data_IF_008662860580
#
_entry.id   IF_008662860580
#
_cell.length_a   1.000
_cell.length_b   1.000
_cell.length_c   1.000
_cell.angle_alpha   90.00
_cell.angle_beta   90.00
_cell.angle_gamma   90.00
#
_symmetry.space_group_name_H-M   'P 1'
#
loop_
_entity.id
_entity.type
_entity.pdbx_description
1 polymer ?
#
# COMPACT_ATOMS: atom_id res chain seq x y z
N UNK A 1 22.59 -21.52 -24.25
CA UNK A 1 22.72 -21.09 -23.20
C UNK A 1 23.85 -21.21 -22.68
N UNK A 2 25.54 -20.64 -23.04
CA UNK A 2 26.65 -20.77 -23.05
C UNK A 2 27.03 -20.26 -21.59
N UNK A 3 28.16 -21.07 -20.85
CA UNK A 3 28.87 -20.90 -19.75
C UNK A 3 29.21 -19.61 -19.54
N UNK A 4 29.98 -19.02 -20.18
CA UNK A 4 30.18 -17.67 -20.15
C UNK A 4 29.33 -16.79 -19.36
N UNK A 5 28.16 -16.55 -20.05
CA UNK A 5 27.13 -15.57 -18.61
C UNK A 5 27.27 -15.97 -17.27
N UNK A 6 27.42 -17.22 -16.87
CA UNK A 6 27.57 -17.61 -15.26
C UNK A 6 29.01 -16.85 -14.68
N UNK A 7 30.14 -16.89 -15.56
CA UNK A 7 31.60 -16.32 -14.66
C UNK A 7 31.19 -14.64 -14.79
N UNK A 8 30.51 -14.16 -15.27
CA UNK A 8 30.44 -11.90 -14.83
C UNK A 8 29.77 -12.06 -13.73
N UNK A 9 28.93 -13.09 -12.82
CA UNK A 9 28.43 -12.76 -11.83
C UNK A 9 29.01 -12.63 -10.97
N UNK A 10 29.92 -13.40 -11.00
CA UNK A 10 31.36 -13.40 -9.42
C UNK A 10 31.67 -12.85 -8.83
N UNK A 11 31.69 -11.52 -9.74
CA UNK A 11 32.60 -10.17 -8.92
C UNK A 11 31.56 -9.18 -8.81
N UNK A 12 30.48 -9.24 -8.77
CA UNK A 12 29.36 -7.84 -8.44
C UNK A 12 29.54 -7.94 -6.98
N UNK A 13 29.61 -6.32 -6.28
CA UNK A 13 29.84 -5.46 -4.93
C UNK A 13 28.76 -5.18 -4.96
N UNK A 14 28.23 -5.03 -3.27
CA UNK A 14 27.12 -4.15 -3.19
C UNK A 14 27.88 -2.68 -3.74
N UNK A 15 27.06 -1.94 -4.41
CA UNK A 15 26.45 -0.36 -5.00
C UNK A 15 26.72 0.33 -3.84
N UNK A 16 27.53 1.43 -3.84
CA UNK A 16 27.19 2.41 -2.86
C UNK A 16 25.73 2.87 -3.23
N UNK A 17 24.93 3.08 -2.36
CA UNK A 17 23.53 3.87 -2.09
C UNK A 17 23.49 5.25 -3.21
N UNK A 18 24.27 5.94 -3.21
CA UNK A 18 24.48 7.00 -4.12
C UNK A 18 24.59 6.86 -5.27
N UNK A 19 25.21 6.14 -6.32
CA UNK A 19 25.73 5.25 -6.84
C UNK A 19 24.43 4.70 -7.44
N UNK A 20 23.24 4.45 -6.52
CA UNK A 20 22.08 3.58 -6.99
C UNK A 20 20.94 4.57 -7.22
N UNK A 21 20.86 5.72 -6.01
CA UNK A 21 20.56 6.93 -6.11
C UNK A 21 20.21 7.77 -7.57
N UNK A 22 21.41 7.74 -7.92
CA UNK A 22 21.98 8.59 -8.90
C UNK A 22 21.67 8.45 -10.32
N UNK A 23 21.40 6.49 -10.93
CA UNK A 23 20.82 5.99 -11.15
C UNK A 23 19.27 6.29 -11.24
N UNK A 24 18.51 5.71 -10.35
CA UNK A 24 17.64 6.19 -10.30
C UNK A 24 17.00 7.32 -10.77
N UNK A 25 17.59 8.43 -10.63
CA UNK A 25 17.24 10.02 -11.11
C UNK A 25 17.45 10.06 -11.99
N UNK A 26 18.59 9.63 -12.46
CA UNK A 26 18.68 10.14 -14.01
C UNK A 26 17.87 9.13 -14.86
N UNK A 27 17.66 8.19 -14.62
CA UNK A 27 16.27 7.29 -15.16
C UNK A 27 15.19 8.01 -15.18
N UNK A 28 14.87 8.72 -14.07
CA UNK A 28 13.36 9.12 -13.81
C UNK A 28 13.49 10.62 -14.42
N UNK A 29 14.76 11.17 -14.82
CA UNK A 29 14.48 12.28 -15.61
C UNK A 29 14.65 12.29 -16.74
N UNK A 30 14.79 10.58 -17.13
CA UNK A 30 14.84 10.05 -18.60
C UNK A 30 13.50 10.26 -18.94
N UNK A 31 12.59 9.39 -18.13
CA UNK A 31 11.44 9.13 -18.72
C UNK A 31 10.82 10.61 -18.57
N UNK A 32 10.51 11.25 -17.32
CA UNK A 32 9.79 12.70 -17.29
C UNK A 32 10.17 13.50 -18.87
N UNK A 33 11.43 13.50 -19.48
CA UNK A 33 11.91 14.21 -20.60
C UNK A 33 11.71 13.62 -21.99
N UNK A 34 11.18 12.45 -21.91
CA UNK A 34 10.39 11.26 -23.09
C UNK A 34 9.29 10.81 -23.15
N UNK A 35 8.74 10.39 -22.22
CA UNK A 35 7.02 10.32 -21.95
C UNK A 35 6.34 11.66 -22.00
N UNK A 36 5.74 11.87 -23.07
CA UNK A 36 4.65 12.84 -23.73
C UNK A 36 3.74 13.14 -22.44
N UNK A 37 3.48 14.08 -22.00
CA UNK A 37 2.48 14.56 -21.05
C UNK A 37 0.97 13.75 -21.15
N UNK A 38 0.62 13.89 -22.44
CA UNK A 38 -0.28 13.20 -23.10
C UNK A 38 -0.52 11.77 -23.50
N UNK A 39 0.65 11.57 -23.50
CA UNK A 39 0.92 9.67 -24.19
C UNK A 39 -0.61 9.15 -23.55
N UNK A 40 -0.77 8.97 -22.36
CA UNK A 40 -1.88 8.46 -21.70
C UNK A 40 -2.50 9.06 -20.82
N UNK A 41 -3.32 9.96 -21.22
CA UNK A 41 -4.38 10.39 -20.67
C UNK A 41 -5.22 9.61 -19.57
N UNK A 42 -5.50 10.41 -17.89
CA UNK A 42 -6.14 9.99 -17.37
C UNK A 42 -7.80 9.79 -17.74
N UNK A 43 -8.46 10.35 -18.72
CA UNK A 43 -9.56 10.42 -18.98
C UNK A 43 -10.02 9.42 -20.47
N UNK A 44 -8.65 8.63 -20.57
CA UNK A 44 -8.67 7.42 -21.57
C UNK A 44 -8.01 6.35 -20.81
N UNK A 45 -8.31 5.98 -19.35
CA UNK A 45 -7.73 4.84 -18.49
C UNK A 45 -8.23 3.94 -19.12
N UNK A 46 -9.81 3.60 -19.35
CA UNK A 46 -10.19 2.57 -19.76
C UNK A 46 -9.01 1.59 -21.33
N UNK A 47 -8.91 2.15 -21.80
CA UNK A 47 -7.77 1.95 -23.23
C UNK A 47 -6.41 2.03 -22.44
N UNK A 48 -6.35 2.99 -22.08
CA UNK A 48 -4.40 3.05 -21.37
C UNK A 48 -3.92 2.82 -19.48
N UNK A 49 -4.40 1.98 -18.98
CA UNK A 49 -4.74 1.91 -17.24
C UNK A 49 -3.71 1.04 -17.93
N UNK A 50 -2.73 0.99 -16.54
CA UNK A 50 -1.45 0.13 -16.62
C UNK A 50 0.08 0.66 -16.83
N UNK A 51 -0.30 1.64 -18.07
CA UNK A 51 0.79 2.31 -18.50
C UNK A 51 1.67 3.68 -17.80
N UNK A 52 3.08 2.99 -17.51
CA UNK A 52 3.24 4.08 -17.24
C UNK A 52 3.67 5.53 -17.43
N UNK A 53 3.17 6.37 -17.21
CA UNK A 53 3.31 7.99 -17.57
C UNK A 53 4.36 8.61 -16.68
N UNK A 54 4.33 10.16 -17.70
CA UNK A 54 5.16 11.10 -17.32
C UNK A 54 4.93 11.55 -15.83
N UNK A 55 3.85 11.28 -15.14
CA UNK A 55 3.67 11.94 -14.16
C UNK A 55 3.71 10.84 -12.56
N UNK A 56 3.71 9.37 -13.30
CA UNK A 56 3.93 8.63 -12.59
C UNK A 56 5.45 8.84 -12.08
N UNK A 57 6.43 8.60 -13.15
CA UNK A 57 7.56 9.08 -13.29
C UNK A 57 8.07 10.02 -12.58
N UNK A 58 7.51 11.49 -12.43
CA UNK A 58 7.51 12.86 -11.61
C UNK A 58 7.40 12.27 -10.26
N UNK A 59 6.01 11.44 -9.67
CA UNK A 59 5.46 11.38 -8.49
C UNK A 59 6.75 10.25 -8.09
N UNK A 60 7.26 9.77 -8.43
CA UNK A 60 8.20 8.79 -8.26
C UNK A 60 9.74 9.52 -7.85
N UNK A 61 10.03 10.19 -8.77
CA UNK A 61 11.19 11.38 -7.93
C UNK A 61 11.25 12.07 -7.04
N UNK A 62 10.01 12.38 -6.83
CA UNK A 62 10.06 13.60 -5.20
C UNK A 62 9.84 12.23 -4.35
N UNK A 63 9.20 10.63 -4.70
CA UNK A 63 9.40 9.97 -3.27
C UNK A 63 10.53 9.52 -3.02
N UNK A 64 10.72 9.10 -4.00
CA UNK A 64 12.97 8.96 -3.66
C UNK A 64 13.85 10.15 -3.64
N UNK A 65 13.72 11.24 -3.93
CA UNK A 65 14.31 12.71 -3.09
C UNK A 65 13.87 12.73 -1.68
N UNK A 66 12.63 12.67 -1.57
CA UNK A 66 12.08 12.56 0.04
C UNK A 66 12.53 11.41 0.69
N UNK A 67 13.04 9.94 0.54
CA UNK A 67 13.38 9.01 1.19
C UNK A 67 14.73 9.02 1.22
N UNK A 68 15.34 9.58 0.26
CA UNK A 68 17.06 9.80 -0.01
C UNK A 68 17.42 10.70 0.81
N UNK A 69 16.91 12.05 0.97
CA UNK A 69 17.50 13.07 1.63
C UNK A 69 17.30 12.78 3.37
N UNK A 70 15.81 12.19 3.37
CA UNK A 70 15.51 11.83 4.93
C UNK A 70 16.10 10.81 5.87
N UNK A 71 16.06 9.71 4.84
CA UNK A 71 17.33 8.36 5.29
C UNK A 71 18.57 8.98 5.55
N UNK A 72 19.49 9.16 4.74
CA UNK A 72 20.81 9.43 4.28
C UNK A 72 21.43 11.16 4.92
N UNK A 73 20.24 11.90 4.97
CA UNK A 73 20.50 13.33 5.86
C UNK A 73 21.32 13.95 4.84
N UNK A 74 21.48 14.13 3.51
CA UNK A 74 21.98 14.47 2.45
C UNK A 74 21.46 15.04 1.19
N UNK A 75 21.87 16.06 0.35
CA UNK A 75 21.11 15.87 -1.14
C UNK A 75 21.63 14.84 -1.95
N UNK A 76 20.50 14.82 -2.84
CA UNK A 76 21.53 14.20 -3.86
C UNK A 76 22.06 14.94 -5.07
N UNK A 77 23.18 14.31 -5.62
CA UNK A 77 23.85 15.58 -6.72
C UNK A 77 23.35 15.69 -7.60
N UNK A 78 22.22 14.96 -8.30
CA UNK A 78 21.39 14.69 -9.76
C UNK A 78 20.12 15.49 -9.39
N UNK A 79 19.79 15.34 -8.56
CA UNK A 79 17.82 16.13 -8.27
C UNK A 79 18.49 16.71 -6.97
N UNK A 80 17.58 18.42 -7.42
CA UNK A 80 17.47 19.07 -6.51
C UNK A 80 16.16 19.35 -5.30
N UNK A 81 15.92 19.69 -4.52
CA UNK A 81 14.57 19.88 -3.98
C UNK A 81 13.78 20.83 -4.60
N UNK A 82 13.79 21.54 -5.22
CA UNK A 82 13.05 22.53 -6.52
C UNK A 82 12.74 21.72 -8.00
N UNK A 83 13.63 21.04 -7.87
CA UNK A 83 13.15 19.77 -9.46
C UNK A 83 11.88 18.70 -8.64
N UNK A 84 12.38 18.34 -7.32
CA UNK A 84 11.33 17.54 -6.40
C UNK A 84 9.93 18.06 -6.61
N UNK A 85 10.18 19.07 -5.84
CA UNK A 85 8.75 19.79 -5.94
C UNK A 85 8.00 20.26 -7.05
N UNK A 86 9.02 20.87 -8.06
CA UNK A 86 8.63 21.64 -9.63
C UNK A 86 7.75 19.88 -10.08
N UNK A 87 8.40 18.83 -10.04
CA UNK A 87 7.37 17.57 -10.22
C UNK A 87 6.30 17.33 -9.91
N UNK A 88 6.34 17.15 -8.94
CA UNK A 88 4.60 17.35 -7.46
C UNK A 88 3.67 18.32 -8.04
N UNK A 89 4.05 19.93 -8.50
CA UNK A 89 3.35 20.67 -8.70
C UNK A 89 3.15 20.41 -10.52
N UNK A 90 3.75 19.89 -11.34
CA UNK A 90 3.53 19.85 -12.88
C UNK A 90 2.47 18.93 -12.59
N UNK A 91 2.22 17.83 -11.90
CA UNK A 91 1.52 16.90 -11.83
C UNK A 91 0.15 17.20 -11.44
N UNK A 92 0.06 18.23 -10.02
CA UNK A 92 -0.81 18.93 -9.91
C UNK A 92 -1.35 20.25 -11.02
N UNK A 93 -1.17 20.69 -11.45
CA UNK A 93 -1.34 21.73 -12.53
C UNK A 93 -1.41 20.94 -14.20
N UNK A 94 -1.76 19.86 -14.09
CA UNK A 94 -1.69 18.60 -15.00
C UNK A 94 -3.70 18.77 -15.19
N UNK A 95 -4.08 18.71 -14.03
CA UNK A 95 -5.51 18.83 -14.00
C UNK A 95 -6.25 17.31 -14.39
N UNK A 96 -5.01 16.40 -14.37
CA UNK A 96 -5.06 15.03 -14.63
C UNK A 96 -5.87 13.92 -13.59
N UNK A 97 -5.81 14.27 -12.39
CA UNK A 97 -5.72 13.90 -11.17
C UNK A 97 -6.31 14.36 -10.44
N UNK A 98 -7.32 13.78 -9.40
CA UNK A 98 -7.90 14.15 -8.33
C UNK A 98 -8.59 13.44 -7.53
N UNK A 99 -8.33 13.80 -5.97
CA UNK A 99 -9.09 13.31 -4.76
C UNK A 99 -10.26 12.22 -5.16
N UNK A 100 -10.88 11.32 -4.75
CA UNK A 100 -11.95 10.75 -5.05
C UNK A 100 -12.47 11.35 -3.54
N UNK A 101 -13.67 11.99 -3.93
CA UNK A 101 -14.72 12.78 -2.54
C UNK A 101 -14.90 11.84 -1.53
N UNK A 102 -15.15 10.53 -1.63
CA UNK A 102 -15.35 10.09 0.13
C UNK A 102 -14.27 8.53 -0.45
N UNK A 103 -13.32 8.90 0.94
CA UNK A 103 -12.24 7.88 0.67
C UNK A 103 -12.55 6.59 0.59
N UNK A 104 -13.60 6.14 1.33
CA UNK A 104 -14.05 4.92 0.97
C UNK A 104 -14.07 4.42 0.19
N UNK A 105 -14.50 5.18 -0.78
CA UNK A 105 -14.83 4.90 -2.66
C UNK A 105 -13.87 4.42 -3.50
N UNK A 106 -12.54 4.59 -2.65
CA UNK A 106 -11.34 4.48 -3.19
C UNK A 106 -10.87 2.71 -3.59
N UNK A 107 -11.75 2.03 -2.16
CA UNK A 107 -11.29 0.77 -1.68
C UNK A 107 -12.25 -0.33 -2.03
N UNK A 108 -12.63 -1.34 -2.73
CA UNK A 108 -13.68 -2.34 -2.83
C UNK A 108 -14.34 -2.76 -2.19
N UNK A 109 -13.37 -3.35 -0.72
CA UNK A 109 -14.51 -3.76 0.33
C UNK A 109 -14.60 -2.78 1.34
N UNK A 110 -14.54 -1.52 1.20
CA UNK A 110 -15.17 -0.51 1.79
C UNK A 110 -16.31 -0.01 1.10
N UNK A 111 -16.78 -0.11 0.30
CA UNK A 111 -17.65 -0.15 -1.00
C UNK A 111 -18.89 -0.57 -1.32
N UNK A 112 -18.49 -2.06 -0.77
CA UNK A 112 -19.30 -3.28 -1.48
C UNK A 112 -20.42 -3.39 -0.44
N UNK A 113 -21.34 -3.91 -0.61
CA UNK A 113 -22.61 -4.76 -0.01
C UNK A 113 -22.81 -5.83 -0.43
N UNK A 114 -23.53 -6.75 0.51
CA UNK A 114 -23.41 -7.83 0.57
C UNK A 114 -24.76 -8.09 -0.59
N UNK A 115 -23.99 -9.47 -1.50
CA UNK A 115 -25.04 -10.08 -2.02
C UNK A 115 -25.29 -11.45 -1.97
N UNK A 116 -25.86 -12.19 -2.57
CA UNK A 116 -26.10 -13.29 -2.97
C UNK A 116 -25.06 -13.80 -4.29
N UNK A 117 -24.82 -14.85 -4.07
CA UNK A 117 -24.11 -15.69 -5.18
C UNK A 117 -24.75 -15.91 -6.44
N UNK A 118 -24.33 -15.48 -8.22
CA UNK A 118 -25.36 -15.79 -9.29
C UNK A 118 -25.52 -17.06 -9.22
N UNK A 119 -26.69 -17.31 -9.66
CA UNK A 119 -27.27 -18.63 -10.19
C UNK A 119 -26.07 -19.53 -11.13
N UNK A 120 -26.71 -20.75 -10.89
CA UNK A 120 -25.56 -21.44 -12.28
C UNK A 120 -25.99 -20.89 -13.52
N UNK A 121 -24.47 -20.76 -14.11
CA UNK A 121 -24.93 -19.95 -15.67
C UNK A 121 -25.25 -18.41 -15.89
N UNK A 122 -25.11 -17.97 -14.43
CA UNK A 122 -25.69 -16.87 -14.27
C UNK A 122 -24.27 -15.62 -14.03
N UNK A 123 -24.09 -14.36 -14.22
CA UNK A 123 -23.26 -13.37 -13.64
C UNK A 123 -23.69 -12.61 -12.59
N UNK A 124 -23.21 -12.49 -11.14
CA UNK A 124 -23.73 -11.01 -10.49
C UNK A 124 -23.17 -9.46 -11.55
N UNK A 125 -24.59 -8.41 -11.00
CA UNK A 125 -23.87 -7.38 -11.88
C UNK A 125 -22.84 -7.09 -10.38
N UNK A 126 -21.91 -7.06 -11.01
CA UNK A 126 -20.74 -6.12 -9.92
C UNK A 126 -20.09 -4.95 -10.15
N UNK A 127 -21.23 -4.33 -10.80
CA UNK A 127 -21.07 -2.32 -10.31
C UNK A 127 -22.23 -2.26 -8.87
N UNK A 128 -22.96 -3.29 -8.88
CA UNK A 128 -24.09 -3.25 -7.83
C UNK A 128 -23.36 -3.27 -6.64
N UNK A 129 -22.77 -4.73 -6.71
CA UNK A 129 -21.87 -5.37 -5.88
C UNK A 129 -20.86 -4.30 -5.31
N UNK A 130 -20.06 -3.89 -5.92
CA UNK A 130 -19.15 -3.00 -5.64
C UNK A 130 -19.89 -1.79 -5.15
N UNK A 131 -20.88 -1.04 -4.97
CA UNK A 131 -21.42 -0.12 -4.57
C UNK A 131 -20.94 1.62 -5.02
N UNK A 132 -20.12 1.78 -4.43
CA UNK A 132 -19.74 3.38 -4.48
C UNK A 132 -18.18 3.70 -5.07
N UNK A 133 -17.56 2.19 -5.29
CA UNK A 133 -16.41 1.89 -5.48
C UNK A 133 -15.67 2.46 -6.88
N UNK A 134 -14.92 3.41 -6.68
CA UNK A 134 -14.63 4.36 -7.63
C UNK A 134 -13.66 3.86 -8.93
N UNK A 135 -13.70 2.76 -9.03
CA UNK A 135 -13.00 1.45 -10.26
C UNK A 135 -11.59 1.52 -9.55
N UNK A 136 -11.04 0.70 -10.33
CA UNK A 136 -9.71 0.47 -10.89
C UNK A 136 -8.98 1.86 -11.47
N UNK A 137 -8.17 1.86 -11.65
CA UNK A 137 -7.57 3.90 -12.62
C UNK A 137 -8.23 5.00 -12.14
N UNK A 138 -8.81 4.76 -11.16
CA UNK A 138 -10.12 5.98 -10.91
C UNK A 138 -8.68 7.27 -10.90
N UNK A 139 -9.85 8.34 -10.79
CA UNK A 139 -9.05 9.70 -10.76
C UNK A 139 -7.61 10.08 -9.76
N UNK A 140 -7.65 9.57 -9.00
CA UNK A 140 -6.89 9.26 -7.38
C UNK A 140 -5.27 8.32 -8.18
N UNK A 141 -5.70 7.59 -8.62
CA UNK A 141 -4.51 6.54 -9.13
C UNK A 141 -3.08 6.60 -10.19
N UNK A 142 -2.06 7.43 -9.45
CA UNK A 142 -0.81 7.73 -10.74
C UNK A 142 -0.41 6.55 -11.45
N UNK A 143 -0.16 5.62 -10.36
CA UNK A 143 1.00 4.30 -10.62
C UNK A 143 0.05 3.05 -10.10
N UNK A 144 -0.26 2.29 -10.47
CA UNK A 144 -0.68 0.65 -9.86
C UNK A 144 -0.09 -0.03 -10.43
N UNK A 145 0.14 -1.40 -10.07
CA UNK A 145 0.34 -3.10 -10.55
C UNK A 145 -1.15 -3.28 -10.54
N UNK A 146 -0.84 -3.51 -12.03
CA UNK A 146 -2.05 -4.23 -12.80
C UNK A 146 -2.15 -5.81 -12.58
N UNK A 147 -3.43 -6.55 -11.79
CA UNK A 147 -3.53 -7.74 -11.89
C UNK A 147 -4.65 -8.75 -12.32
N UNK A 148 -4.92 -10.03 -12.69
CA UNK A 148 -5.89 -10.54 -13.57
C UNK A 148 -6.22 -11.45 -12.53
N UNK A 149 -7.59 -11.99 -12.62
CA UNK A 149 -8.54 -13.14 -12.41
C UNK A 149 -8.29 -14.72 -12.96
N UNK A 150 -6.83 -14.60 -13.97
CA UNK A 150 -6.91 -15.44 -15.41
C UNK A 150 -6.01 -16.51 -14.53
N UNK A 151 -5.41 -16.32 -13.45
CA UNK A 151 -4.57 -17.07 -12.98
C UNK A 151 -4.73 -18.73 -12.92
N UNK A 152 -3.64 -19.59 -12.51
CA UNK A 152 -4.22 -20.93 -12.32
C UNK A 152 -3.21 -21.26 -11.60
N UNK A 153 -3.31 -22.69 -11.04
CA UNK A 153 -1.73 -23.13 -10.25
C UNK A 153 -1.00 -23.63 -10.98
N UNK A 154 -1.11 -23.71 -12.09
CA UNK A 154 0.35 -24.06 -13.05
C UNK A 154 1.27 -23.33 -13.62
N UNK A 155 1.30 -22.32 -12.84
CA UNK A 155 2.69 -21.24 -12.85
C UNK A 155 2.05 -20.24 -13.50
N UNK A 156 0.40 -19.38 -13.70
CA UNK A 156 0.01 -18.42 -13.54
C UNK A 156 -0.24 -17.89 -12.95
N UNK A 157 0.78 -16.58 -12.53
CA UNK A 157 0.87 -15.89 -11.26
C UNK A 157 0.06 -14.40 -11.29
N UNK A 158 -0.98 -13.85 -11.94
CA UNK A 158 -0.78 -12.78 -12.48
C UNK A 158 -2.34 -12.36 -11.35
N UNK A 159 -2.80 -12.96 -10.32
CA UNK A 159 -3.71 -12.41 -9.28
C UNK A 159 -2.94 -11.85 -8.31
N UNK A 160 -3.60 -11.11 -7.57
CA UNK A 160 -3.23 -10.16 -6.48
C UNK A 160 -2.84 -11.12 -5.27
N UNK A 161 -1.94 -11.35 -4.82
CA UNK A 161 -1.54 -12.30 -3.61
C UNK A 161 -1.52 -11.22 -2.49
N UNK A 162 -1.32 -10.43 -2.12
CA UNK A 162 -1.65 -9.15 -0.95
C UNK A 162 -2.84 -9.28 -0.49
N UNK A 163 -3.93 -9.47 -1.65
CA UNK A 163 -5.53 -9.74 -1.15
C UNK A 163 -5.41 -11.02 -0.03
N UNK A 164 -5.14 -12.16 -0.41
CA UNK A 164 -5.15 -13.12 -0.18
C UNK A 164 -4.05 -12.87 1.58
N UNK A 165 -3.30 -12.43 1.45
CA UNK A 165 -2.32 -12.53 2.57
C UNK A 165 -2.94 -11.73 3.81
N UNK A 166 -3.75 -10.52 3.78
CA UNK A 166 -4.58 -9.47 4.52
C UNK A 166 -5.60 -9.89 4.65
N UNK A 167 -6.13 -10.68 3.94
CA UNK A 167 -7.92 -11.82 4.47
C UNK A 167 -7.87 -11.89 5.87
N UNK A 168 -9.21 -11.70 6.14
CA UNK A 168 -9.51 -12.62 7.31
C UNK A 168 -8.93 -13.91 7.38
N UNK A 169 -8.15 -14.48 8.14
CA UNK A 169 -8.01 -16.17 8.45
C UNK A 169 -8.68 -16.64 8.57
N UNK A 170 -9.17 -17.67 7.53
CA UNK A 170 -10.45 -18.91 7.18
C UNK A 170 -11.61 -18.15 7.43
N UNK A 171 -12.01 -17.40 7.82
CA UNK A 171 -13.35 -16.45 8.02
C UNK A 171 -13.74 -15.61 6.95
N UNK A 172 -14.78 -16.14 6.41
CA UNK A 172 -15.96 -15.14 5.28
C UNK A 172 -16.85 -14.58 6.33
N UNK A 173 -16.64 -13.30 5.89
CA UNK A 173 -18.00 -12.85 6.44
C UNK A 173 -18.82 -11.57 5.58
N UNK A 174 -19.19 -11.80 4.48
CA UNK A 174 -20.10 -11.10 3.83
C UNK A 174 -20.26 -9.53 3.92
N UNK A 175 -19.46 -8.58 3.32
CA UNK A 175 -18.60 -8.53 1.86
C UNK A 175 -17.27 -8.99 2.13
N UNK A 176 -16.56 -9.38 3.13
CA UNK A 176 -15.79 -9.84 3.04
C UNK A 176 -15.02 -11.14 2.95
N UNK A 177 -14.11 -11.63 2.13
CA UNK A 177 -13.95 -12.56 1.59
C UNK A 177 -12.67 -13.28 2.98
N UNK A 178 -12.23 -14.56 2.88
CA UNK A 178 -11.54 -15.19 3.47
C UNK A 178 -10.13 -14.91 2.80
N UNK A 179 -9.40 -15.33 4.10
CA UNK A 179 -7.56 -14.92 3.38
C UNK A 179 -6.93 -15.96 4.50
N UNK A 180 -5.22 -15.37 4.28
CA UNK A 180 -4.62 -16.03 5.38
C UNK A 180 -4.20 -15.32 6.47
N UNK A 181 -4.59 -13.96 6.73
CA UNK A 181 -4.34 -13.38 8.29
C UNK A 181 -3.00 -13.57 8.49
N UNK A 182 -2.12 -13.26 7.08
CA UNK A 182 -0.87 -12.49 7.30
C UNK A 182 -0.69 -11.58 7.96
N UNK A 183 -1.83 -10.72 8.16
CA UNK A 183 -1.69 -9.08 8.70
C UNK A 183 -2.96 -8.64 9.91
N UNK A 184 -2.22 -8.76 10.64
CA UNK A 184 -3.49 -7.79 11.64
C UNK A 184 -3.28 -6.64 12.07
N UNK A 185 -4.30 -6.01 12.47
CA UNK A 185 -4.14 -4.30 12.96
C UNK A 185 -4.00 -4.81 14.51
N UNK A 186 -3.18 -3.73 14.39
CA UNK A 186 -2.89 -3.30 15.90
C UNK A 186 -3.68 -2.07 16.73
N UNK A 187 -4.47 -2.83 18.00
CA UNK A 187 -5.51 -2.16 18.85
C UNK A 187 -4.78 -0.79 18.85
N UNK A 188 -3.97 -0.60 19.50
CA UNK A 188 -3.52 0.79 20.03
C UNK A 188 -3.47 2.14 18.44
N UNK A 189 -2.82 1.41 17.29
CA UNK A 189 -3.11 2.41 15.70
C UNK A 189 -4.77 2.90 15.38
N UNK A 190 -5.88 1.76 15.96
CA UNK A 190 -7.08 1.92 15.92
C UNK A 190 -7.94 2.79 16.76
N UNK A 191 -6.72 3.26 18.01
CA UNK A 191 -7.57 4.39 19.49
C UNK A 191 -6.59 5.59 18.57
N UNK A 192 -5.83 5.57 18.01
CA UNK A 192 -4.77 7.04 17.18
C UNK A 192 -5.99 7.76 16.31
N UNK A 193 -7.30 7.29 15.66
CA UNK A 193 -7.67 7.82 14.90
C UNK A 193 -8.69 8.67 15.77
N UNK A 194 -8.43 10.19 15.23
CA UNK A 194 -9.16 11.52 15.54
C UNK A 194 -10.97 11.08 15.39
N UNK A 195 -11.68 11.35 16.18
CA UNK A 195 -13.32 11.42 15.75
C UNK A 195 -13.39 11.99 15.18
N UNK A 196 -14.34 11.18 13.71
CA UNK A 196 -14.83 12.03 12.97
C UNK A 196 -14.42 11.34 11.38
N UNK A 197 -13.08 10.86 11.56
CA UNK A 197 -11.85 10.75 10.75
C UNK A 197 -12.59 9.46 10.35
N UNK A 198 -13.04 9.24 8.39
CA UNK A 198 -14.17 8.22 8.23
C UNK A 198 -12.98 7.04 7.28
N UNK A 199 -11.63 7.69 7.40
CA UNK A 199 -10.53 6.31 6.93
C UNK A 199 -10.72 5.19 8.09
N UNK A 200 -10.79 5.73 9.76
CA UNK A 200 -11.13 4.35 10.19
C UNK A 200 -11.70 3.17 9.76
N UNK A 201 -12.77 3.53 9.54
CA UNK A 201 -13.89 2.46 9.16
C UNK A 201 -13.95 2.29 7.96
N UNK A 202 -12.99 2.85 7.00
CA UNK A 202 -12.43 2.38 5.00
C UNK A 202 -11.37 1.45 5.44
N UNK A 203 -10.63 1.79 6.30
CA UNK A 203 -9.46 0.74 6.69
C UNK A 203 -9.13 -0.53 7.18
N UNK A 204 -10.66 -0.13 8.18
CA UNK A 204 -10.00 -1.31 9.26
C UNK A 204 -11.56 -2.09 9.35
N UNK A 205 -11.41 -2.96 9.51
CA UNK A 205 -12.58 -4.30 10.02
C UNK A 205 -12.56 -4.41 11.63
N UNK A 206 -13.42 -3.49 12.21
CA UNK A 206 -13.74 -4.15 13.58
C UNK A 206 -15.03 -5.23 13.48
N UNK A 207 -14.76 -6.27 13.79
CA UNK A 207 -14.97 -7.62 13.83
C UNK A 207 -15.95 -7.40 14.89
N UNK A 208 -16.33 -6.70 15.80
CA UNK A 208 -16.81 -6.84 17.06
C UNK A 208 -18.35 -5.87 16.60
N UNK A 209 -17.56 -4.65 16.24
CA UNK A 209 -18.67 -3.11 15.84
C UNK A 209 -19.24 -3.77 14.71
N UNK A 210 -18.73 -4.41 13.54
CA UNK A 210 -19.74 -5.25 12.54
C UNK A 210 -20.00 -6.50 12.94
N UNK A 211 -20.11 -7.07 13.77
CA UNK A 211 -21.31 -8.26 14.46
C UNK A 211 -20.64 -9.37 14.14
N UNK A 212 -19.45 -9.54 13.51
CA UNK A 212 -18.81 -10.40 12.64
C UNK A 212 -18.69 -11.60 14.00
N UNK A 213 -18.15 -11.08 14.89
CA UNK A 213 -17.56 -12.13 16.08
C UNK A 213 -19.29 -12.78 16.96
N UNK A 214 -20.27 -12.21 16.34
CA UNK A 214 -21.52 -13.27 17.38
C UNK A 214 -22.16 -13.95 15.75
N UNK A 215 -21.10 -14.06 15.00
CA UNK A 215 -21.27 -15.64 13.86
C UNK A 215 -21.11 -16.67 14.13
N UNK A 216 -21.64 -17.91 14.29
CA UNK A 216 -20.83 -19.11 14.12
C UNK A 216 -19.94 -19.58 13.03
N UNK A 217 -19.80 -19.32 12.29
CA UNK A 217 -18.55 -19.24 11.55
C UNK A 217 -17.34 -18.80 12.47
N UNK A 218 -17.58 -17.54 12.61
CA UNK A 218 -16.61 -16.75 13.40
C UNK A 218 -16.31 -17.99 14.51
N UNK A 219 -16.96 -18.61 15.70
CA UNK A 219 -16.01 -19.03 16.40
C UNK A 219 -15.95 -20.79 16.08
N UNK A 220 -16.73 -21.19 14.53
CA UNK A 220 -15.84 -22.02 14.44
C UNK A 220 -14.09 -21.99 13.91
N UNK A 221 -14.03 -20.62 13.39
CA UNK A 221 -12.82 -20.13 12.80
C UNK A 221 -11.52 -19.64 13.54
N UNK A 222 -12.44 -19.28 15.12
CA UNK A 222 -11.30 -19.32 15.73
C UNK A 222 -10.04 -19.19 16.54
N UNK A 223 -10.17 -21.44 16.25
CA UNK A 223 -9.19 -21.81 16.72
C UNK A 223 -7.81 -22.00 15.69
N UNK A 224 -8.43 -21.23 14.75
CA UNK A 224 -7.42 -20.99 13.31
C UNK A 224 -6.42 -19.56 13.56
N UNK A 225 -7.22 -18.88 13.91
CA UNK A 225 -6.81 -17.43 14.16
C UNK A 225 -5.39 -17.41 14.49
N UNK A 226 -4.41 -16.05 13.70
CA UNK A 226 -2.82 -16.38 13.92
C UNK A 226 -3.11 -14.84 14.20
N UNK A 227 -2.37 -13.95 15.50
CA UNK A 227 -1.90 -12.80 15.82
C UNK A 227 -3.37 -12.30 15.73
N UNK A 228 -4.48 -12.61 16.35
CA UNK A 228 -6.15 -11.88 16.32
C UNK A 228 -5.96 -11.07 17.10
N UNK A 229 -6.69 -9.81 17.07
CA UNK A 229 -6.78 -8.19 17.70
C UNK A 229 -8.29 -7.96 17.90
N UNK A 230 -8.88 -8.43 17.46
CA UNK A 230 -10.54 -7.81 17.11
C UNK A 230 -10.39 -7.18 16.17
N UNK A 231 -8.96 -7.02 15.03
CA UNK A 231 -9.34 -6.26 13.85
C UNK A 231 -9.08 -7.07 12.44
N UNK A 232 -9.10 -6.11 11.19
CA UNK A 232 -8.38 -6.48 10.27
C UNK A 232 -8.65 -5.66 9.33
N UNK A 233 -7.32 -5.82 8.59
CA UNK A 233 -6.80 -4.91 7.51
C UNK A 233 -8.43 -5.30 6.10
N UNK A 234 -9.29 -3.68 5.99
CA UNK A 234 -10.05 -3.75 5.36
C UNK A 234 -9.75 -3.52 3.32
N UNK A 235 -8.76 -2.18 3.35
CA UNK A 235 -8.66 -1.52 2.19
C UNK A 235 -8.25 -2.46 0.91
N UNK A 236 -7.46 -3.62 0.92
CA UNK A 236 -7.38 -4.76 0.36
C UNK A 236 -7.86 -6.60 0.88
N UNK A 237 -9.25 -6.07 1.51
CA UNK A 237 -9.84 -7.21 1.87
C UNK A 237 -9.95 -7.77 0.79
N UNK A 238 -10.14 -9.43 0.58
CA UNK A 238 -11.00 -10.23 -0.27
C UNK A 238 -12.48 -10.26 -0.42
N UNK A 239 -13.05 -10.46 -1.55
CA UNK A 239 -14.75 -10.18 -1.75
C UNK A 239 -15.12 -11.67 -1.08
N UNK A 240 -16.42 -11.78 -0.98
CA UNK A 240 -16.78 -13.15 -1.09
C UNK A 240 -18.80 -12.96 -1.09
N UNK A 241 -19.41 -13.47 -1.78
CA UNK A 241 -20.93 -13.28 -1.35
C UNK A 241 -21.68 -13.74 -0.24
N UNK A 242 -22.48 -13.55 -0.11
CA UNK A 242 -23.36 -13.99 1.23
C UNK A 242 -22.73 -15.53 1.49
N UNK A 243 -22.82 -16.48 0.88
CA UNK A 243 -22.70 -17.70 0.86
C UNK A 243 -21.54 -18.16 1.26
N UNK A 244 -20.23 -16.98 1.40
CA UNK A 244 -19.04 -17.27 1.35
C UNK A 244 -18.35 -17.63 0.55
N UNK A 245 -18.88 -17.94 -0.61
CA UNK A 245 -18.01 -18.11 -2.06
C UNK A 245 -17.65 -16.80 -2.42
N UNK A 246 -16.17 -16.81 -3.14
CA UNK A 246 -14.99 -16.06 -3.74
C UNK A 246 -15.93 -14.68 -4.64
N UNK A 247 -16.05 -13.75 -4.53
CA UNK A 247 -16.43 -12.91 -5.52
C UNK A 247 -15.58 -12.23 -6.45
N UNK A 248 -14.15 -12.83 -6.11
CA UNK A 248 -12.90 -12.71 -7.36
C UNK A 248 -13.72 -13.06 -8.82
N UNK A 249 -14.32 -13.22 -9.09
CA UNK A 249 -15.46 -13.79 -10.66
C UNK A 249 -16.89 -13.33 -10.52
N UNK A 250 -17.10 -12.79 -11.40
CA UNK A 250 -18.66 -12.61 -11.08
C UNK A 250 -19.66 -13.60 -11.17
N UNK A 251 -19.06 -15.21 -11.86
CA UNK A 251 -20.07 -15.82 -11.23
C UNK A 251 -20.04 -16.95 -10.72
N UNK A 252 -18.99 -16.50 -9.24
CA UNK A 252 -18.44 -17.08 -8.31
C UNK A 252 -17.99 -18.29 -8.65
N UNK A 253 -17.13 -18.24 -9.76
CA UNK A 253 -16.32 -19.63 -10.12
C UNK A 253 -14.59 -19.13 -9.65
N UNK A 254 -14.71 -17.69 -8.88
CA UNK A 254 -13.20 -17.90 -8.87
C UNK A 254 -12.71 -18.59 -6.84
N UNK A 255 -11.13 -18.59 -7.29
CA UNK A 255 -10.79 -19.20 -6.31
C UNK A 255 -10.02 -17.67 -5.22
N UNK A 256 -10.49 -18.09 -3.51
CA UNK A 256 -10.11 -17.14 -3.04
C UNK A 256 -8.24 -16.85 -3.18
N UNK A 257 -7.70 -17.84 -3.00
CA UNK A 257 -6.34 -18.04 -3.08
C UNK A 257 -5.61 -17.12 -4.72
N UNK A 258 -6.32 -17.31 -5.18
CA UNK A 258 -5.44 -17.17 -6.86
C UNK A 258 -6.34 -16.41 -7.85
N UNK A 259 -7.12 -15.99 -7.28
CA UNK A 259 -8.09 -15.66 -8.83
C UNK A 259 -8.33 -13.96 -8.48
N UNK A 260 -8.12 -13.68 -6.93
CA UNK A 260 -8.21 -11.70 -6.38
C UNK A 260 -7.25 -10.93 -7.52
N UNK A 261 -8.21 -9.77 -7.97
CA UNK A 261 -7.53 -8.86 -9.16
C UNK A 261 -7.76 -7.47 -8.83
N UNK A 262 -7.74 -7.29 -7.59
CA UNK A 262 -7.46 -5.72 -7.44
C UNK A 262 -6.25 -5.34 -7.51
N UNK A 263 -6.11 -3.80 -8.11
CA UNK A 263 -5.21 -3.46 -8.51
C UNK A 263 -4.14 -2.45 -7.14
N UNK A 264 -3.20 -2.73 -6.86
CA UNK A 264 -1.98 -2.61 -5.75
C UNK A 264 -1.71 -1.42 -6.21
N UNK A 265 -2.54 -0.03 -5.81
CA UNK A 265 -2.19 0.92 -5.88
C UNK A 265 -0.63 1.50 -5.32
N UNK A 266 0.50 2.07 -5.94
CA UNK A 266 1.83 2.93 -5.84
C UNK A 266 1.68 3.37 -5.25
N UNK A 267 1.36 4.45 -6.44
CA UNK A 267 1.33 6.30 -5.78
C UNK A 267 -0.19 6.88 -6.33
N UNK A 268 -0.96 7.52 -5.25
CA UNK A 268 -2.03 8.05 -5.56
C UNK A 268 -1.88 9.90 -5.64
N UNK A 269 -2.80 10.31 -6.08
CA UNK A 269 -2.89 11.83 -6.08
C UNK A 269 -2.80 12.20 -4.79
N UNK A 270 -3.44 12.03 -3.39
CA UNK A 270 -2.94 12.53 -2.14
C UNK A 270 -1.28 12.13 -1.59
N UNK A 271 -1.09 11.25 -2.36
CA UNK A 271 0.38 11.19 -2.11
C UNK A 271 1.33 12.43 -2.46
N UNK A 272 0.94 13.09 -3.40
CA UNK A 272 1.58 14.40 -4.71
C UNK A 272 0.99 15.49 -3.88
N UNK A 273 0.15 15.74 -2.81
CA UNK A 273 -0.11 16.52 -2.63
C UNK A 273 0.67 17.00 -1.03
N UNK A 274 0.87 15.93 0.00
CA UNK A 274 1.85 15.65 0.80
C UNK A 274 2.85 15.74 0.85
N UNK A 275 3.77 15.17 -0.54
CA UNK A 275 4.79 14.98 -1.17
C UNK A 275 4.89 16.82 -0.91
N UNK A 276 4.38 17.29 -2.30
CA UNK A 276 4.56 19.02 -2.77
C UNK A 276 4.69 19.68 -1.21
N UNK A 277 3.77 19.47 0.08
CA UNK A 277 3.30 20.62 0.93
C UNK A 277 4.73 19.94 1.94
N UNK A 278 5.62 18.98 2.00
CA UNK A 278 6.57 18.41 2.65
C UNK A 278 7.87 19.17 2.06
N UNK A 279 7.67 19.40 0.44
CA UNK A 279 8.99 19.67 -0.22
C UNK A 279 8.47 21.52 0.00
N UNK A 280 7.55 22.38 0.87
CA UNK A 280 7.57 23.36 0.91
C UNK A 280 7.07 24.39 -0.07
N UNK A 281 5.99 23.95 -0.59
CA UNK A 281 5.44 24.12 -1.90
C UNK A 281 4.61 26.01 -1.24
N UNK A 282 4.44 26.58 -1.74
CA UNK A 282 3.72 27.73 -0.90
C UNK A 282 2.15 27.82 -1.62
N UNK A 283 1.56 26.76 -2.04
CA UNK A 283 0.20 25.97 -1.38
C UNK A 283 0.26 24.78 -0.49
N UNK A 284 1.19 24.72 0.43
CA UNK A 284 1.75 23.60 1.18
C UNK A 284 0.61 23.55 1.97
N UNK A 285 -0.34 24.54 2.84
CA UNK A 285 -1.35 24.25 3.57
C UNK A 285 -2.87 24.10 2.86
N UNK A 286 -3.09 24.56 2.14
CA UNK A 286 -4.19 24.09 1.09
C UNK A 286 -4.34 22.45 0.17
N UNK A 287 -2.69 22.15 0.33
CA UNK A 287 -2.61 20.94 -0.57
C UNK A 287 -2.99 19.76 0.86
N UNK A 288 -2.43 19.82 2.27
CA UNK A 288 -2.78 19.32 3.35
C UNK A 288 -4.09 19.34 3.53
N UNK A 289 -4.56 20.75 3.48
CA UNK A 289 -6.07 20.92 4.16
C UNK A 289 -6.97 20.07 3.04
N UNK A 290 -7.14 19.27 1.70
CA UNK A 290 -7.62 18.87 0.72
C UNK A 290 -7.61 17.59 1.32
N UNK A 291 -6.52 16.94 1.39
CA UNK A 291 -6.28 15.55 2.12
C UNK A 291 -7.15 15.11 3.38
N UNK A 292 -6.84 16.30 4.25
CA UNK A 292 -7.43 16.23 6.11
C UNK A 292 -8.87 16.11 5.54
N UNK A 293 -9.24 17.61 4.57
CA UNK A 293 -10.97 17.80 4.63
C UNK A 293 -11.39 16.26 3.98
N UNK A 294 -11.02 15.83 2.82
CA UNK A 294 -11.49 14.46 2.43
C UNK A 294 -11.81 13.35 3.42
N UNK A 295 -10.70 13.27 4.90
CA UNK A 295 -10.40 12.45 5.65
C UNK A 295 -11.79 12.50 6.75
N UNK A 296 -12.51 13.97 6.78
CA UNK A 296 -13.31 14.10 7.82
C UNK A 296 -14.73 15.05 7.31
N UNK A 297 -15.43 14.21 5.85
CA UNK A 297 -16.43 14.75 5.13
C UNK A 297 -16.60 16.21 5.16
N UNK A 298 -15.38 16.84 4.87
CA UNK A 298 -15.39 18.51 4.56
C UNK A 298 -15.31 19.21 5.65
N UNK A 299 -14.98 18.69 7.06
CA UNK A 299 -15.44 19.57 8.05
C UNK A 299 -14.24 19.03 9.04
N UNK A 300 -12.83 18.90 8.72
CA UNK A 300 -11.50 18.47 9.64
C UNK A 300 -11.52 19.74 10.63
N UNK A 301 -10.83 19.16 11.97
CA UNK A 301 -10.58 19.89 12.70
C UNK A 301 -9.06 21.12 11.83
N UNK A 302 -9.19 22.26 12.27
CA UNK A 302 -7.87 22.95 11.52
C UNK A 302 -6.24 22.31 12.06
N UNK A 303 -5.60 22.35 11.34
CA UNK A 303 -4.17 21.96 12.06
C UNK A 303 -3.39 22.63 10.93
N UNK A 304 -2.29 23.38 11.36
CA UNK A 304 -1.05 23.83 10.64
C UNK A 304 -0.07 23.17 10.21
N UNK A 305 -0.18 23.12 8.39
CA UNK A 305 1.01 22.31 8.26
C UNK A 305 2.48 22.32 8.29
N UNK A 306 3.53 20.97 8.73
CA UNK A 306 4.01 21.04 9.52
C UNK A 306 4.77 19.66 9.33
N UNK A 307 5.95 19.44 8.80
CA UNK A 307 6.48 17.98 8.48
C UNK A 307 5.90 17.07 9.60
N UNK A 308 5.90 17.17 10.81
CA UNK A 308 5.20 16.50 12.13
C UNK A 308 3.54 16.20 11.74
N UNK A 309 2.92 17.24 11.48
CA UNK A 309 1.84 16.93 10.89
C UNK A 309 1.03 16.61 9.80
N UNK A 310 2.37 16.33 8.61
CA UNK A 310 2.51 15.83 7.52
C UNK A 310 2.64 14.44 7.44
N UNK A 311 3.63 14.14 8.40
CA UNK A 311 3.62 11.91 8.62
C UNK A 311 2.63 12.04 8.94
N UNK A 312 2.37 12.68 10.29
CA UNK A 312 1.05 12.31 11.07
C UNK A 312 -0.10 11.79 9.93
N UNK A 313 -0.82 12.81 9.32
CA UNK A 313 -1.82 12.64 7.96
C UNK A 313 -1.21 11.49 7.27
N UNK A 314 -0.41 11.01 6.90
CA UNK A 314 0.39 10.36 5.80
C UNK A 314 0.02 8.93 6.68
N UNK A 315 0.59 8.40 8.00
CA UNK A 315 0.38 7.65 8.80
C UNK A 315 -1.40 6.97 8.62
N UNK A 316 -2.04 8.19 8.62
CA UNK A 316 -4.19 7.35 8.65
C UNK A 316 -4.05 7.62 7.00
N UNK A 317 -3.82 7.93 6.50
CA UNK A 317 -4.19 8.15 4.40
C UNK A 317 -3.55 6.88 4.27
N UNK A 318 -2.80 6.08 4.23
CA UNK A 318 -1.45 5.46 3.51
C UNK A 318 -1.22 4.31 4.53
N UNK A 319 -2.17 4.34 5.53
CA UNK A 319 -2.00 2.77 6.43
C UNK A 319 -2.29 1.75 5.47
N UNK A 320 -1.65 0.75 5.58
CA UNK A 320 -2.20 -0.53 4.82
C UNK A 320 -1.69 -0.57 3.39
N UNK A 321 -1.44 0.47 3.30
CA UNK A 321 -0.47 0.75 1.79
C UNK A 321 0.97 0.51 1.31
N UNK A 322 1.46 -0.10 2.56
CA UNK A 322 2.83 -0.52 2.76
C UNK A 322 3.99 0.33 2.39
N UNK A 323 3.59 2.19 2.47
CA UNK A 323 4.46 2.85 2.69
C UNK A 323 5.08 3.19 4.16
N UNK A 324 4.14 3.28 5.10
CA UNK A 324 4.37 3.66 6.09
C UNK A 324 5.99 3.46 6.97
N UNK A 325 6.21 2.01 6.70
CA UNK A 325 7.68 1.78 7.31
C UNK A 325 8.72 2.74 6.33
N UNK A 326 8.89 3.16 5.42
CA UNK A 326 9.62 4.05 4.55
C UNK A 326 9.49 5.44 5.12
N UNK A 327 8.13 5.72 5.10
CA UNK A 327 7.94 6.74 5.66
C UNK A 327 8.33 7.36 7.36
N UNK A 328 8.55 6.24 7.86
CA UNK A 328 9.13 6.18 9.38
C UNK A 328 10.75 6.18 9.19
N UNK A 329 11.43 5.36 8.37
CA UNK A 329 13.09 5.42 8.26
C UNK A 329 13.10 6.64 7.76
N UNK A 330 12.58 7.45 6.76
CA UNK A 330 13.32 8.72 6.35
C UNK A 330 12.92 9.81 7.40
N UNK A 331 12.18 9.73 8.61
CA UNK A 331 12.40 10.11 9.64
C UNK A 331 13.47 10.09 10.27
N UNK A 332 13.95 8.85 10.47
CA UNK A 332 15.72 8.91 10.54
C UNK A 332 15.32 7.33 12.01
N UNK A 333 16.16 6.58 11.70
CA UNK A 333 15.90 5.39 12.19
C UNK A 333 15.54 5.04 13.83
N UNK A 334 16.40 5.90 14.49
CA UNK A 334 15.93 5.78 16.23
C UNK A 334 14.36 6.59 16.08
N UNK A 335 14.28 7.25 15.58
CA UNK A 335 12.23 8.15 15.52
C UNK A 335 11.67 6.51 15.00
N UNK A 336 11.74 5.59 14.11
CA UNK A 336 11.22 4.90 13.27
C UNK A 336 11.36 3.64 14.01
N UNK A 337 12.47 3.37 14.78
CA UNK A 337 12.38 2.24 15.78
C UNK A 337 11.56 2.60 16.96
N UNK A 338 11.57 3.74 17.25
CA UNK A 338 10.79 4.31 18.57
C UNK A 338 9.11 3.88 18.59
N UNK A 339 8.91 4.22 17.46
CA UNK A 339 7.66 3.90 16.55
C UNK A 339 6.89 2.99 16.48
N UNK A 340 7.64 1.77 15.94
CA UNK A 340 7.56 0.34 15.69
C UNK A 340 7.54 -0.51 17.00
N UNK A 341 8.08 0.23 18.43
CA UNK A 341 7.87 -0.86 19.64
C UNK A 341 6.76 -1.42 19.33
N UNK A 342 6.33 -2.45 20.06
CA UNK A 342 4.68 -3.18 19.90
C UNK A 342 5.03 -4.34 21.06
N UNK A 343 3.79 -4.33 22.12
CA UNK A 343 3.78 -5.19 23.53
C UNK A 343 2.10 -5.62 23.04
N UNK A 344 1.87 -6.46 21.70
CA UNK A 344 0.38 -6.36 21.61
C UNK A 344 0.02 -7.86 21.92
N UNK A 345 -0.76 -7.66 22.57
CA UNK A 345 -1.78 -8.56 23.45
C UNK A 345 -2.53 -9.18 22.07
N UNK A 346 -2.52 -10.56 21.86
CA UNK A 346 -3.10 -11.43 20.75
C UNK A 346 -3.58 -12.63 20.89
N UNK A 347 -4.36 -13.48 19.78
CA UNK A 347 -4.74 -14.59 20.23
C UNK A 347 -3.98 -15.52 19.02
N UNK A 348 -3.77 -16.16 19.54
CA UNK A 348 -3.27 -17.64 18.09
C UNK A 348 -3.61 -18.77 18.54
N UNK A 349 -4.09 -19.44 17.45
CA UNK A 349 -4.28 -21.11 17.94
C UNK A 349 -5.58 -21.36 19.12
N UNK A 350 -6.31 -20.50 19.38
CA UNK A 350 -7.68 -19.91 20.45
C UNK A 350 -6.84 -20.04 21.91
N UNK A 351 -5.33 -19.83 21.94
CA UNK A 351 -4.86 -19.12 23.09
C UNK A 351 -4.27 -17.43 23.25
N UNK A 352 -4.07 -17.29 24.41
CA UNK A 352 -3.68 -15.71 24.50
C UNK A 352 -1.89 -16.06 24.34
N UNK A 353 -1.50 -14.89 23.43
CA UNK A 353 0.04 -14.70 23.07
C UNK A 353 0.53 -13.24 22.66
N UNK A 354 1.68 -12.63 22.12
CA UNK A 354 1.85 -11.18 22.05
C UNK A 354 2.75 -11.23 21.03
N UNK A 355 2.29 -9.94 20.34
CA UNK A 355 3.60 -9.29 19.17
C UNK A 355 3.91 -8.43 19.96
N UNK A 356 5.85 -8.68 19.73
CA UNK A 356 6.51 -8.12 20.78
C UNK A 356 7.64 -7.37 19.32
N UNK A 357 7.46 -6.60 19.39
CA UNK A 357 8.57 -5.78 18.59
C UNK A 357 9.89 -4.87 19.00
N UNK A 358 10.70 -4.81 19.43
CA UNK A 358 11.99 -4.44 19.84
C UNK A 358 12.52 -3.30 19.41
N UNK A 359 13.02 -2.21 19.87
CA UNK A 359 13.91 -1.01 18.74
C UNK A 359 15.15 -1.20 18.66
N UNK A 360 15.82 -2.51 19.01
CA UNK A 360 16.70 -2.52 19.01
C UNK A 360 17.70 -3.19 17.92
N UNK A 361 16.46 -4.68 16.99
CA UNK A 361 17.06 -4.72 16.10
C UNK A 361 17.04 -3.83 15.10
N UNK A 362 16.48 -3.51 14.72
CA UNK A 362 16.13 -2.08 13.69
C UNK A 362 16.99 -1.12 13.86
N UNK A 363 17.63 -0.79 15.19
CA UNK A 363 18.28 0.09 15.31
C UNK A 363 19.91 -0.43 14.73
N UNK A 364 20.15 -1.65 15.16
CA UNK A 364 21.04 -2.58 14.84
C UNK A 364 21.53 -3.00 13.23
N UNK A 365 19.89 -3.09 12.83
CA UNK A 365 20.26 -2.90 10.95
C UNK A 365 19.80 -1.88 10.31
N UNK A 366 19.47 -0.80 11.25
CA UNK A 366 19.00 0.39 10.55
C UNK A 366 17.98 0.38 9.43
N UNK A 367 16.98 -0.28 9.97
CA UNK A 367 16.20 -0.63 9.34
C UNK A 367 15.99 -1.55 7.43
N UNK A 368 17.04 -1.83 7.51
CA UNK A 368 17.77 -3.08 6.49
C UNK A 368 17.59 -4.32 6.31
N UNK A 369 17.05 -4.60 5.37
CA UNK A 369 15.99 -6.23 5.28
C UNK A 369 17.85 -6.86 4.99
N UNK A 370 17.75 -8.31 5.58
CA UNK A 370 18.55 -9.05 5.13
C UNK A 370 19.03 -9.39 3.91
N UNK A 371 20.21 -9.13 3.47
CA UNK A 371 20.55 -9.86 1.95
C UNK A 371 20.59 -11.22 2.15
N UNK A 372 19.61 -12.16 1.40
CA UNK A 372 19.31 -13.85 1.55
C UNK A 372 20.78 -14.27 1.04
N UNK A 373 20.84 -15.48 2.25
CA UNK A 373 22.26 -16.29 2.49
C UNK A 373 22.66 -16.86 0.90
N UNK A 374 22.15 -17.38 0.83
CA UNK A 374 21.72 -17.78 -0.71
C UNK A 374 22.37 -17.14 -1.78
N UNK A 375 22.15 -15.67 -1.87
CA UNK A 375 22.99 -14.92 -2.86
C UNK A 375 24.75 -14.65 -2.65
N UNK A 376 24.79 -14.51 -0.92
CA UNK A 376 25.78 -14.45 -0.35
C UNK A 376 26.78 -15.61 -0.56
N UNK A 377 25.96 -16.89 -0.74
CA UNK A 377 26.84 -18.18 -1.19
C UNK A 377 27.08 -17.92 -2.41
N UNK A 378 26.64 -17.38 -3.64
CA UNK A 378 26.72 -17.21 -5.10
C UNK A 378 27.31 -15.92 -5.56
N UNK A 379 27.88 -15.62 -4.75
CA UNK A 379 28.68 -14.40 -5.14
C UNK A 379 29.98 -14.48 -4.66
N UNK A 380 30.30 -15.80 -4.05
CA UNK A 380 31.49 -16.15 -3.78
C UNK A 380 32.28 -15.76 -2.53
N UNK A 381 31.38 -14.82 -2.06
CA UNK A 381 31.89 -13.93 -0.70
C UNK A 381 31.86 -12.24 -0.94
N UNK A 382 31.98 -11.90 -1.97
CA UNK A 382 31.63 -10.76 -2.92
C UNK A 382 31.08 -9.42 -1.92
N UNK A 383 29.53 -10.35 -1.93
CA UNK A 383 28.31 -9.38 -1.15
C UNK A 383 28.89 -9.88 0.30
N UNK A 384 28.50 -8.22 1.25
CA UNK A 384 28.33 -8.59 2.36
C UNK A 384 27.56 -8.61 3.15
N UNK A 385 26.94 -8.83 4.10
CA UNK A 385 25.84 -8.90 5.14
C UNK A 385 25.70 -7.72 5.04
N UNK A 386 24.38 -7.02 5.22
CA UNK A 386 23.70 -5.38 6.16
C UNK A 386 24.47 -5.81 7.57
N UNK A 387 24.71 -4.47 8.26
CA UNK A 387 25.10 -4.56 9.36
C UNK A 387 23.90 -4.80 10.92
N UNK A 388 23.83 -5.59 11.60
CA UNK A 388 23.05 -6.25 12.34
C UNK A 388 22.17 -7.52 12.22
N UNK A 389 23.00 -8.30 10.89
CA UNK A 389 22.49 -9.52 10.55
C UNK A 389 23.41 -10.38 10.79
#
# INVERSE_FOLDING_TARGET
MSSQRVVGLKSEKTAPADSVYALIFDDLKYAIENIPANAYPKADAANNDGHVTKYAAEALLARAYLYYTGYYGKEPASVSKAEALAACEDIIASGEFSLIPEFKNLWPASSAIVMDKPAEGEKADMNKFLGTYAGDGNAETILAMKFTSSQDYNGNNDGNRWQVMVGMRSLNAAPYGKGWGGLTVNPAFVDEFESGDTRKAASIIDLQAEGITADDEFEASYNDQREYTGYAVKKYAPLCFADGTSASKEDGSGDFQISNHQDYVLIRYADVLLMAAELGSTNAQTYFDQVRNRAFGGNAPAVTVSKENIMKERKFEFCFESINYWDLLRQGVDAAANQLVTNTKVFSGGNEDAVIIAADKMKATKGLSQIPYNQITLSGGTLVQNAGW
#
